data_IF_905608634335
#
_entry.id   IF_905608634335
#
_cell.length_a   1.000
_cell.length_b   1.000
_cell.length_c   1.000
_cell.angle_alpha   90.00
_cell.angle_beta   90.00
_cell.angle_gamma   90.00
#
_symmetry.space_group_name_H-M   'P 1'
#
loop_
_entity.id
_entity.type
_entity.pdbx_description
1 polymer ?
#
# COMPACT_ATOMS: atom_id res chain seq x y z
N UNK A 1 -28.10 -80.01 -91.50
CA UNK A 1 -28.76 -78.75 -90.43
C UNK A 1 -28.14 -78.84 -89.25
N UNK A 2 -26.72 -78.88 -88.27
CA UNK A 2 -26.63 -77.32 -88.13
C UNK A 2 -27.79 -77.05 -86.81
N UNK A 3 -26.94 -76.68 -85.09
CA UNK A 3 -25.88 -76.49 -84.71
C UNK A 3 -25.89 -76.84 -83.29
N UNK A 4 -25.02 -77.04 -82.62
CA UNK A 4 -25.41 -77.12 -80.86
C UNK A 4 -24.96 -76.34 -79.77
N UNK A 5 -25.20 -76.25 -78.92
CA UNK A 5 -24.80 -76.09 -77.83
C UNK A 5 -24.86 -74.07 -77.43
N UNK A 6 -25.35 -73.37 -76.26
CA UNK A 6 -24.80 -72.81 -75.07
C UNK A 6 -25.38 -72.90 -73.78
N UNK A 7 -25.27 -73.41 -72.29
CA UNK A 7 -24.23 -72.54 -71.63
C UNK A 7 -24.37 -71.24 -71.00
N UNK A 8 -24.76 -70.94 -70.04
CA UNK A 8 -24.35 -69.86 -69.40
C UNK A 8 -25.63 -68.80 -69.15
N UNK A 9 -26.34 -68.69 -68.20
CA UNK A 9 -25.94 -67.57 -67.51
C UNK A 9 -26.56 -67.32 -65.86
N UNK A 10 -26.14 -67.60 -64.97
CA UNK A 10 -26.73 -67.21 -63.82
C UNK A 10 -26.84 -66.08 -63.47
N UNK A 11 -28.40 -65.78 -63.16
CA UNK A 11 -28.63 -64.34 -63.01
C UNK A 11 -27.69 -63.58 -61.59
N UNK A 12 -27.38 -62.73 -61.57
CA UNK A 12 -26.26 -61.40 -60.86
C UNK A 12 -27.56 -61.26 -59.65
N UNK A 13 -27.46 -62.05 -58.21
CA UNK A 13 -28.14 -61.78 -57.68
C UNK A 13 -28.17 -60.47 -56.94
N UNK A 14 -28.39 -59.28 -57.36
CA UNK A 14 -28.05 -57.91 -56.98
C UNK A 14 -28.72 -57.84 -55.34
N UNK A 15 -27.69 -58.33 -54.42
CA UNK A 15 -27.93 -57.79 -53.39
C UNK A 15 -27.52 -56.10 -53.31
N UNK A 16 -28.85 -55.97 -53.22
CA UNK A 16 -29.66 -54.78 -52.75
C UNK A 16 -28.27 -53.80 -51.42
N UNK A 17 -27.35 -53.65 -51.76
CA UNK A 17 -26.29 -52.73 -50.48
C UNK A 17 -27.16 -52.02 -49.54
N UNK A 18 -27.59 -52.30 -48.58
CA UNK A 18 -28.23 -51.37 -47.93
C UNK A 18 -27.42 -50.39 -47.25
N UNK A 19 -27.62 -49.10 -48.44
CA UNK A 19 -26.84 -47.48 -48.36
C UNK A 19 -27.70 -47.08 -46.59
N UNK A 20 -26.81 -47.12 -45.89
CA UNK A 20 -27.34 -46.83 -44.09
C UNK A 20 -26.53 -45.15 -44.64
N UNK A 21 -27.63 -44.84 -44.73
CA UNK A 21 -28.24 -43.13 -44.30
C UNK A 21 -27.47 -42.50 -43.30
N UNK A 22 -26.39 -43.21 -42.74
CA UNK A 22 -25.59 -42.73 -41.59
C UNK A 22 -25.77 -41.15 -41.10
N UNK A 23 -26.78 -40.85 -40.22
CA UNK A 23 -26.61 -38.98 -39.88
C UNK A 23 -25.79 -38.00 -39.78
N UNK A 24 -24.56 -38.79 -40.74
CA UNK A 24 -22.71 -38.05 -40.22
C UNK A 24 -22.97 -36.33 -40.23
N UNK A 25 -23.68 -35.57 -41.17
CA UNK A 25 -23.92 -34.63 -40.62
C UNK A 25 -24.35 -33.81 -39.09
N UNK A 26 -25.25 -34.72 -38.23
CA UNK A 26 -25.90 -34.71 -36.80
C UNK A 26 -25.10 -34.36 -35.96
N UNK A 27 -23.53 -35.74 -36.45
CA UNK A 27 -22.80 -35.82 -35.35
C UNK A 27 -21.57 -34.92 -35.57
N UNK A 28 -21.15 -34.45 -37.07
CA UNK A 28 -20.03 -33.53 -37.53
C UNK A 28 -20.37 -31.81 -37.06
N UNK A 29 -21.93 -31.62 -36.64
CA UNK A 29 -22.59 -30.43 -36.28
C UNK A 29 -22.18 -30.21 -34.68
N UNK A 30 -22.52 -31.53 -34.12
CA UNK A 30 -22.42 -31.62 -32.35
C UNK A 30 -20.58 -31.50 -32.41
N UNK A 31 -19.98 -32.38 -32.86
CA UNK A 31 -18.13 -32.31 -33.01
C UNK A 31 -17.82 -30.47 -33.00
N UNK A 32 -18.36 -29.91 -34.19
CA UNK A 32 -18.08 -28.62 -34.35
C UNK A 32 -18.66 -28.03 -33.14
N UNK A 33 -19.66 -27.74 -32.31
CA UNK A 33 -20.54 -27.27 -31.41
C UNK A 33 -19.70 -27.30 -29.92
N UNK A 34 -19.00 -29.14 -29.78
CA UNK A 34 -17.88 -29.07 -28.63
C UNK A 34 -16.80 -28.19 -28.55
N UNK A 35 -16.20 -28.44 -30.12
CA UNK A 35 -15.18 -27.86 -30.76
C UNK A 35 -15.01 -26.35 -30.43
N UNK A 36 -16.08 -25.84 -30.45
CA UNK A 36 -16.70 -23.94 -30.11
C UNK A 36 -16.58 -23.57 -29.24
N UNK A 37 -17.42 -24.49 -28.28
CA UNK A 37 -17.60 -24.30 -26.60
C UNK A 37 -16.20 -24.31 -26.00
N UNK A 38 -15.24 -25.20 -25.75
CA UNK A 38 -13.78 -25.49 -26.10
C UNK A 38 -13.30 -24.28 -26.00
N UNK A 39 -13.24 -23.71 -27.16
CA UNK A 39 -12.35 -22.85 -27.79
C UNK A 39 -13.21 -20.96 -26.84
N UNK A 40 -14.13 -20.97 -27.14
CA UNK A 40 -15.12 -20.19 -26.38
C UNK A 40 -14.76 -20.26 -24.77
N UNK A 41 -14.58 -21.26 -24.23
CA UNK A 41 -14.34 -21.38 -22.85
C UNK A 41 -12.76 -20.96 -22.27
N UNK A 42 -11.47 -21.58 -23.21
CA UNK A 42 -10.53 -21.37 -23.23
C UNK A 42 -10.28 -19.24 -23.64
N UNK A 43 -10.98 -18.76 -24.72
CA UNK A 43 -10.45 -17.18 -24.49
C UNK A 43 -11.28 -16.62 -23.62
N UNK A 44 -12.74 -16.82 -22.71
CA UNK A 44 -13.12 -16.52 -21.65
C UNK A 44 -12.23 -16.46 -20.56
N UNK A 45 -11.75 -17.67 -20.36
CA UNK A 45 -10.60 -18.04 -19.36
C UNK A 45 -9.27 -17.10 -19.36
N UNK A 46 -8.48 -17.04 -20.48
CA UNK A 46 -7.26 -16.15 -20.64
C UNK A 46 -7.97 -14.61 -20.60
N UNK A 47 -9.32 -13.98 -21.23
CA UNK A 47 -9.73 -12.79 -21.08
C UNK A 47 -9.72 -12.64 -19.90
N UNK A 48 -10.39 -13.07 -18.50
CA UNK A 48 -10.63 -13.08 -17.42
C UNK A 48 -9.09 -12.96 -15.99
N UNK A 49 -8.38 -13.52 -16.65
CA UNK A 49 -6.79 -13.80 -16.40
C UNK A 49 -6.04 -12.19 -16.65
N UNK A 50 -6.04 -11.51 -17.82
CA UNK A 50 -5.94 -10.97 -17.88
C UNK A 50 -5.92 -9.81 -17.19
N UNK A 51 -7.49 -9.36 -17.25
CA UNK A 51 -8.17 -8.38 -16.55
C UNK A 51 -7.72 -8.67 -15.03
N UNK A 52 -7.61 -9.62 -14.57
CA UNK A 52 -7.55 -9.16 -13.45
C UNK A 52 -6.10 -9.28 -13.35
N UNK A 53 -5.18 -9.50 -14.09
CA UNK A 53 -3.60 -9.28 -13.94
C UNK A 53 -3.75 -7.55 -14.41
N UNK A 54 -4.30 -6.75 -15.01
CA UNK A 54 -4.70 -5.32 -15.42
C UNK A 54 -4.77 -4.47 -14.30
N UNK A 55 -5.96 -4.87 -13.64
CA UNK A 55 -6.70 -4.35 -12.10
C UNK A 55 -5.71 -4.29 -11.49
N UNK A 56 -4.60 -5.40 -11.07
CA UNK A 56 -3.77 -5.62 -9.90
C UNK A 56 -2.36 -4.73 -10.13
N UNK A 57 -1.57 -4.98 -11.44
CA UNK A 57 -0.66 -3.38 -12.03
C UNK A 57 -1.34 -1.99 -11.81
N UNK A 58 -2.94 -1.83 -11.55
CA UNK A 58 -2.86 -0.48 -11.80
C UNK A 58 -3.11 -0.16 -10.11
N UNK A 59 -3.31 -1.19 -9.27
CA UNK A 59 -3.26 -0.56 -7.67
C UNK A 59 -1.90 -0.86 -7.63
N UNK A 60 -1.22 -1.87 -7.71
CA UNK A 60 0.21 -1.69 -7.45
C UNK A 60 0.85 -0.26 -7.73
N UNK A 61 0.69 0.52 -8.84
CA UNK A 61 1.04 1.50 -9.61
C UNK A 61 0.93 2.79 -8.28
N UNK A 62 -0.61 2.68 -7.82
CA UNK A 62 -1.11 3.69 -7.08
C UNK A 62 -0.20 3.71 -5.38
N UNK A 63 -0.52 2.57 -4.94
CA UNK A 63 0.06 2.07 -3.27
C UNK A 63 1.83 2.54 -3.81
N UNK A 64 2.38 2.34 -4.67
CA UNK A 64 3.99 2.78 -4.81
C UNK A 64 3.65 4.42 -5.01
N UNK A 65 2.88 5.02 -5.71
CA UNK A 65 2.76 6.93 -5.33
C UNK A 65 2.41 6.88 -4.17
N UNK A 66 1.92 6.15 -3.15
CA UNK A 66 1.27 7.18 -2.05
C UNK A 66 2.19 6.26 -1.14
N UNK A 67 2.79 5.22 -1.57
CA UNK A 67 4.04 5.08 -0.17
C UNK A 67 5.38 5.77 -0.53
N UNK A 68 5.74 6.27 -1.54
CA UNK A 68 6.70 7.23 -1.94
C UNK A 68 6.57 8.63 -1.19
N UNK A 69 5.29 9.18 -1.23
CA UNK A 69 4.75 10.53 -0.68
C UNK A 69 4.79 10.16 1.01
N UNK A 70 4.76 9.10 1.25
CA UNK A 70 4.84 8.58 2.57
C UNK A 70 6.49 8.27 3.40
N UNK A 71 6.70 7.77 2.39
CA UNK A 71 8.13 8.10 2.88
C UNK A 71 9.12 9.38 3.30
N UNK A 72 8.96 10.16 1.47
CA UNK A 72 8.61 11.97 1.69
C UNK A 72 8.39 12.51 2.60
N UNK A 73 7.41 12.13 3.17
CA UNK A 73 7.08 12.66 4.60
C UNK A 73 7.17 12.27 5.89
N UNK A 74 7.86 11.25 5.65
CA UNK A 74 8.52 10.50 7.10
C UNK A 74 10.14 11.21 6.93
N UNK A 75 10.70 11.73 5.93
CA UNK A 75 11.94 12.77 5.76
C UNK A 75 11.62 14.13 6.50
N UNK A 76 10.16 14.78 5.72
CA UNK A 76 9.86 15.77 6.81
C UNK A 76 9.46 15.78 7.89
N UNK A 77 9.19 14.43 8.61
CA UNK A 77 8.99 14.46 9.81
C UNK A 77 10.47 13.97 10.66
N UNK A 78 11.03 13.53 10.26
CA UNK A 78 12.53 13.66 11.14
C UNK A 78 13.04 14.76 11.53
N UNK A 79 12.88 16.05 9.76
CA UNK A 79 13.21 17.21 10.27
C UNK A 79 12.30 18.13 11.72
N UNK A 80 11.41 17.55 11.42
CA UNK A 80 10.05 18.14 12.22
C UNK A 80 10.93 17.85 13.76
N UNK A 81 11.08 16.88 14.37
CA UNK A 81 11.66 16.20 15.43
C UNK A 81 12.89 16.64 15.52
N UNK A 82 13.90 16.80 14.87
CA UNK A 82 15.18 17.25 14.75
C UNK A 82 15.38 18.78 15.04
N UNK A 83 14.69 19.83 14.41
CA UNK A 83 13.86 20.98 14.71
C UNK A 83 13.47 21.36 16.05
N UNK A 84 13.04 20.46 16.45
CA UNK A 84 11.78 20.36 17.56
C UNK A 84 10.32 21.01 17.52
N UNK A 85 10.07 21.03 16.27
CA UNK A 85 8.47 21.38 16.11
C UNK A 85 8.69 22.59 15.69
N UNK A 86 10.00 23.03 14.51
CA UNK A 86 9.70 24.30 13.68
C UNK A 86 10.86 24.12 12.72
N UNK A 87 10.32 23.44 12.02
CA UNK A 87 10.67 23.05 10.22
C UNK A 87 10.62 24.37 9.73
N UNK A 88 12.02 24.70 8.80
CA UNK A 88 11.83 25.95 8.12
C UNK A 88 11.05 25.81 6.97
N UNK A 89 10.83 24.65 6.20
CA UNK A 89 10.60 24.48 5.00
C UNK A 89 8.61 24.23 4.60
N UNK A 90 7.90 23.33 5.24
CA UNK A 90 6.73 23.27 5.19
C UNK A 90 6.07 24.22 6.32
N UNK A 91 4.83 24.08 5.71
CA UNK A 91 3.28 24.89 6.78
C UNK A 91 2.87 24.03 7.55
N UNK A 92 3.22 22.94 8.48
CA UNK A 92 2.33 22.22 9.39
C UNK A 92 0.82 22.93 9.79
N UNK A 93 -0.08 21.76 9.22
CA UNK A 93 -1.09 21.96 10.39
C UNK A 93 -1.00 21.09 11.32
N UNK A 94 -0.80 21.63 13.05
CA UNK A 94 -1.25 20.90 14.10
C UNK A 94 -2.35 19.78 14.86
N UNK A 95 -2.48 18.86 14.77
CA UNK A 95 -3.82 18.07 15.06
C UNK A 95 -3.99 18.59 16.92
N UNK A 96 -2.55 18.53 17.16
CA UNK A 96 -2.78 18.60 18.42
C UNK A 96 -2.13 19.59 19.25
N UNK A 97 -2.30 20.20 20.65
CA UNK A 97 -1.90 21.52 21.51
C UNK A 97 -0.47 21.28 21.45
N UNK A 98 -0.20 22.79 21.49
CA UNK A 98 1.26 22.98 21.65
C UNK A 98 2.48 21.98 22.64
N UNK A 99 1.77 22.19 23.94
CA UNK A 99 1.49 21.72 25.13
C UNK A 99 2.28 20.41 24.91
N UNK A 100 1.21 19.61 24.37
CA UNK A 100 1.06 18.08 24.06
C UNK A 100 2.23 17.70 23.42
N UNK A 101 2.46 18.57 22.65
CA UNK A 101 3.02 18.08 21.16
C UNK A 101 4.85 18.55 21.87
N UNK A 102 5.17 19.49 22.87
CA UNK A 102 6.44 19.42 23.63
C UNK A 102 6.64 18.35 24.44
N UNK A 103 5.44 17.91 24.82
CA UNK A 103 5.86 16.33 25.54
C UNK A 103 6.29 15.69 25.03
N UNK A 104 5.82 15.21 23.99
CA UNK A 104 6.25 14.42 22.73
C UNK A 104 7.14 14.62 22.44
N UNK A 105 7.86 15.48 21.88
CA UNK A 105 9.21 15.56 21.57
C UNK A 105 10.27 15.70 22.72
N UNK A 106 10.04 15.74 23.81
CA UNK A 106 10.50 16.19 25.12
C UNK A 106 10.81 15.22 26.20
N UNK A 107 9.72 14.50 26.15
CA UNK A 107 9.60 13.14 27.35
C UNK A 107 9.26 11.88 26.82
N UNK A 108 9.57 10.60 27.88
CA UNK A 108 8.97 9.36 27.46
C UNK A 108 7.68 9.79 27.26
N UNK A 109 7.02 8.54 26.86
CA UNK A 109 5.83 8.67 26.96
C UNK A 109 4.20 8.31 28.11
N UNK A 110 5.20 7.98 28.87
CA UNK A 110 4.75 7.67 30.53
C UNK A 110 4.52 9.38 30.93
N UNK A 111 4.65 10.20 30.43
CA UNK A 111 4.84 12.07 31.16
C UNK A 111 4.23 12.71 30.04
N UNK A 112 3.44 12.10 29.12
CA UNK A 112 3.06 13.16 28.06
C UNK A 112 1.34 13.62 28.78
N UNK A 113 1.20 13.13 30.25
CA UNK A 113 -0.03 12.95 30.80
C UNK A 113 -1.70 12.51 29.80
N UNK A 114 -1.56 11.57 29.16
CA UNK A 114 -2.79 10.82 27.87
C UNK A 114 -3.90 11.56 29.00
N UNK A 115 -5.20 11.43 28.08
CA UNK A 115 -6.24 12.26 28.24
C UNK A 115 -6.40 13.58 29.44
N UNK A 116 -5.21 14.38 29.44
CA UNK A 116 -5.74 15.54 29.97
C UNK A 116 -4.71 16.63 28.99
N UNK A 117 -3.09 16.48 28.71
CA UNK A 117 -2.51 17.61 27.88
C UNK A 117 -2.78 16.77 26.30
N UNK A 118 -2.48 15.84 26.92
CA UNK A 118 -2.45 14.67 25.09
C UNK A 118 -3.85 14.58 24.90
N UNK A 119 -4.30 14.04 23.60
CA UNK A 119 -5.33 13.29 23.47
C UNK A 119 -5.27 11.58 24.00
N UNK A 120 -6.97 11.66 24.04
CA UNK A 120 -6.94 10.16 25.05
C UNK A 120 -6.26 8.58 24.00
N UNK A 121 -5.75 9.04 22.54
CA UNK A 121 -5.27 8.13 21.84
C UNK A 121 -3.98 8.62 21.22
N UNK A 122 -3.16 9.06 21.84
CA UNK A 122 -1.84 9.24 21.33
C UNK A 122 -0.99 8.60 21.56
N UNK A 123 -1.16 7.41 22.30
CA UNK A 123 -0.12 5.90 22.62
C UNK A 123 -1.19 5.13 21.04
N UNK A 124 -1.91 5.37 20.78
CA UNK A 124 -2.46 4.51 19.60
C UNK A 124 -1.60 4.60 18.28
N UNK A 125 -1.17 3.65 17.43
CA UNK A 125 -0.60 3.66 15.97
C UNK A 125 -1.88 3.99 15.15
N UNK A 126 -3.01 4.34 14.74
CA UNK A 126 -4.24 4.53 14.68
C UNK A 126 -4.17 6.07 14.30
N UNK A 127 -4.25 6.38 13.13
CA UNK A 127 -4.18 7.61 12.18
C UNK A 127 -5.43 7.54 11.14
N UNK A 128 -6.37 8.57 11.90
CA UNK A 128 -7.99 8.92 10.80
C UNK A 128 -7.86 9.92 10.71
N UNK A 129 -7.49 10.38 9.25
CA UNK A 129 -7.50 11.84 9.07
C UNK A 129 -8.91 12.60 8.54
N UNK A 130 -10.35 12.07 9.32
CA UNK A 130 -11.31 12.54 9.74
C UNK A 130 -11.38 13.21 10.79
N UNK A 131 -10.52 12.96 12.07
CA UNK A 131 -10.31 13.08 13.31
C UNK A 131 -9.25 13.51 13.74
N UNK A 132 -8.78 15.14 14.11
CA UNK A 132 -7.71 15.58 14.36
C UNK A 132 -6.98 15.58 15.53
N UNK A 133 -7.26 14.73 16.58
CA UNK A 133 -7.20 14.16 17.38
C UNK A 133 -6.46 12.63 17.47
N UNK A 134 -6.19 11.96 16.39
CA UNK A 134 -5.31 11.03 15.87
C UNK A 134 -4.38 11.17 15.41
N UNK A 135 -3.94 12.16 14.61
CA UNK A 135 -2.80 12.36 14.43
C UNK A 135 -2.45 13.99 15.52
N UNK A 136 -0.50 14.07 15.13
CA UNK A 136 -0.15 15.27 15.79
C UNK A 136 0.00 16.43 14.89
N UNK A 137 0.14 16.15 13.62
CA UNK A 137 0.86 17.10 12.47
C UNK A 137 0.32 16.51 11.46
N UNK A 138 -0.45 17.21 10.28
CA UNK A 138 -0.50 16.95 8.58
C UNK A 138 0.19 18.39 7.91
N UNK A 139 0.22 18.08 6.97
CA UNK A 139 0.88 18.72 5.40
C UNK A 139 0.10 18.11 4.49
N UNK A 140 0.64 18.92 3.29
CA UNK A 140 0.05 18.30 1.56
C UNK A 140 1.60 18.36 0.76
N UNK A 141 1.85 17.44 0.13
CA UNK A 141 2.58 17.08 -0.42
C UNK A 141 2.56 17.53 -1.98
N UNK A 142 3.14 17.83 -3.17
CA UNK A 142 3.13 17.82 -4.73
C UNK A 142 2.22 19.06 -4.76
N UNK A 143 1.46 18.87 -5.94
CA UNK A 143 0.65 19.72 -6.49
C UNK A 143 -0.79 19.22 -7.05
N UNK A 144 -1.94 19.78 -7.55
CA UNK A 144 -3.23 19.03 -7.68
C UNK A 144 -3.07 18.99 -9.24
N UNK A 145 -3.61 17.79 -9.49
CA UNK A 145 -4.20 16.99 -9.13
C UNK A 145 -3.49 15.76 -8.61
N UNK A 146 -2.20 15.80 -8.18
CA UNK A 146 -1.80 14.24 -7.30
C UNK A 146 -1.13 15.24 -6.47
N UNK A 147 -1.53 15.94 -5.37
CA UNK A 147 -1.64 16.26 -3.85
C UNK A 147 -1.80 14.88 -2.66
N UNK A 148 -1.02 15.22 -2.45
CA UNK A 148 -1.10 13.79 -0.83
C UNK A 148 -1.18 14.83 0.11
N UNK A 149 -2.10 14.39 1.40
CA UNK A 149 -2.41 14.44 2.44
C UNK A 149 -1.37 13.92 3.30
N UNK A 150 -0.69 14.36 4.34
CA UNK A 150 -0.15 13.45 5.21
C UNK A 150 -0.42 14.00 6.35
N UNK A 151 -0.61 12.71 7.16
CA UNK A 151 -0.36 12.47 8.07
C UNK A 151 0.32 12.00 9.26
N UNK A 152 0.94 12.71 10.54
CA UNK A 152 1.79 11.96 11.29
C UNK A 152 1.42 11.85 12.60
N UNK A 153 2.28 11.35 13.17
CA UNK A 153 2.03 11.47 14.78
C UNK A 153 2.77 10.17 15.44
N UNK A 154 3.71 10.59 16.21
CA UNK A 154 4.55 10.09 17.29
C UNK A 154 3.96 9.26 18.96
N UNK A 155 3.70 7.63 18.16
CA UNK A 155 3.13 7.05 19.09
C UNK A 155 3.60 6.29 20.37
N UNK A 156 5.08 6.84 20.85
CA UNK A 156 6.02 6.62 21.91
C UNK A 156 7.31 7.09 21.29
N UNK A 157 7.80 7.40 22.53
CA UNK A 157 8.83 8.10 22.80
C UNK A 157 9.31 7.66 24.13
N UNK A 158 10.67 6.68 23.47
CA UNK A 158 11.88 5.96 24.86
C UNK A 158 13.06 6.86 25.10
N UNK A 159 13.49 7.12 26.13
CA UNK A 159 14.00 7.86 26.49
C UNK A 159 15.39 6.40 26.36
N UNK A 160 16.41 7.04 25.67
CA UNK A 160 17.92 6.09 25.73
C UNK A 160 18.68 6.08 26.86
N UNK A 161 19.46 4.70 26.88
CA UNK A 161 20.42 4.63 27.99
C UNK A 161 21.63 5.62 28.25
N UNK A 162 21.78 6.88 27.13
CA UNK A 162 22.77 7.30 27.45
C UNK A 162 22.52 7.98 28.86
N UNK A 163 23.16 8.07 29.93
CA UNK A 163 23.26 9.49 31.09
C UNK A 163 23.06 10.31 30.59
N UNK A 164 21.99 11.37 31.33
CA UNK A 164 21.80 12.56 31.11
C UNK A 164 23.31 13.23 31.31
N UNK A 165 23.70 14.27 30.79
CA UNK A 165 24.70 14.65 30.84
C UNK A 165 25.11 15.24 32.82
N UNK A 166 25.12 14.70 33.72
CA UNK A 166 25.37 14.81 34.70
C UNK A 166 26.19 16.23 35.63
N UNK A 167 26.21 16.94 34.30
CA UNK A 167 27.04 18.61 34.83
C UNK A 167 28.43 18.20 35.50
N UNK A 168 28.98 17.83 34.56
CA UNK A 168 30.38 18.14 34.56
C UNK A 168 30.59 19.69 34.70
N UNK A 169 30.11 20.33 35.75
CA UNK A 169 30.34 21.55 35.60
C UNK A 169 31.85 21.76 36.67
N UNK A 170 32.58 21.63 35.96
CA UNK A 170 33.90 21.50 36.30
C UNK A 170 34.17 23.25 36.58
N UNK A 171 33.68 23.16 38.15
CA UNK A 171 34.09 24.62 38.81
C UNK A 171 35.72 25.49 39.16
N UNK A 172 35.78 25.14 38.06
CA UNK A 172 37.57 25.70 37.69
C UNK A 172 37.66 26.28 36.60
N UNK A 173 37.18 26.45 35.18
CA UNK A 173 37.58 26.74 34.40
C UNK A 173 36.24 27.78 33.75
N UNK A 174 36.36 28.85 34.01
CA UNK A 174 35.56 29.96 33.25
C UNK A 174 33.65 29.81 32.95
N UNK A 175 32.99 30.56 33.45
CA UNK A 175 31.60 30.86 33.57
C UNK A 175 31.59 30.72 31.45
N UNK A 176 30.56 29.14 31.11
CA UNK A 176 30.34 29.65 29.73
C UNK A 176 29.05 30.97 29.17
N UNK A 177 29.85 31.94 28.20
CA UNK A 177 29.30 32.47 27.49
C UNK A 177 27.83 32.11 27.13
N UNK A 178 26.47 33.21 27.23
CA UNK A 178 25.53 32.67 26.53
C UNK A 178 25.38 32.24 25.37
N UNK A 179 26.31 31.67 24.40
CA UNK A 179 26.34 31.01 23.21
C UNK A 179 27.07 29.55 23.30
N UNK A 180 27.10 29.07 24.31
CA UNK A 180 27.36 27.45 24.04
C UNK A 180 26.07 26.56 24.03
N UNK A 181 26.37 26.04 23.09
CA UNK A 181 25.22 24.98 22.50
C UNK A 181 25.57 23.88 23.42
N UNK A 182 24.48 23.61 24.27
CA UNK A 182 24.47 22.34 24.89
C UNK A 182 24.14 21.16 24.57
N UNK A 183 24.73 20.60 24.57
CA UNK A 183 25.07 19.14 24.00
C UNK A 183 24.07 18.13 24.78
N UNK A 184 22.62 18.20 23.89
CA UNK A 184 22.04 17.33 24.44
C UNK A 184 22.16 15.77 24.63
N UNK A 185 23.01 15.10 24.53
CA UNK A 185 22.90 13.79 24.05
C UNK A 185 22.54 12.64 25.40
N UNK A 186 20.65 12.71 25.38
CA UNK A 186 19.81 11.58 25.72
C UNK A 186 19.21 11.17 24.21
N UNK A 187 20.08 10.22 23.84
CA UNK A 187 18.79 9.76 22.61
C UNK A 187 17.97 9.41 23.16
N UNK A 188 16.83 9.93 22.17
CA UNK A 188 15.37 9.38 22.23
C UNK A 188 14.79 8.38 21.12
N UNK A 189 14.35 7.47 21.23
CA UNK A 189 13.80 6.90 20.12
C UNK A 189 12.58 7.24 19.78
N UNK A 190 11.87 7.24 18.83
CA UNK A 190 10.72 7.77 18.26
C UNK A 190 10.12 6.83 17.65
N UNK A 191 8.57 5.83 18.30
CA UNK A 191 8.13 5.52 17.23
C UNK A 191 7.33 6.21 16.37
N UNK A 192 7.21 6.43 15.33
CA UNK A 192 6.15 7.67 14.19
C UNK A 192 5.50 6.63 13.56
N UNK A 193 3.97 7.11 13.18
CA UNK A 193 3.06 6.46 12.19
C UNK A 193 2.93 7.32 11.49
N UNK A 194 2.82 7.51 10.12
CA UNK A 194 2.48 8.13 8.84
C UNK A 194 1.40 7.23 7.79
N UNK A 195 0.42 8.37 7.78
CA UNK A 195 -0.49 7.88 6.63
C UNK A 195 0.05 9.00 5.99
N UNK A 196 -0.44 8.24 4.71
CA UNK A 196 -0.76 9.24 3.63
C UNK A 196 -1.68 8.90 2.47
N UNK A 197 -3.26 9.52 2.14
CA UNK A 197 -3.92 9.59 1.25
C UNK A 197 -3.72 10.57 0.01
N UNK A 198 -4.36 10.46 -1.20
CA UNK A 198 -4.52 11.11 -1.85
C UNK A 198 -6.10 12.26 -1.84
N UNK A 199 -5.75 13.56 -1.81
CA UNK A 199 -6.56 14.58 -1.50
C UNK A 199 -8.12 14.22 -2.51
N UNK A 200 -7.92 13.37 -3.53
CA UNK A 200 -9.09 13.41 -4.53
C UNK A 200 -9.43 11.76 -4.63
N UNK A 201 -8.84 10.99 -3.95
CA UNK A 201 -8.82 9.53 -3.80
C UNK A 201 -8.33 9.00 -2.55
N UNK A 202 -9.68 8.58 -2.14
CA UNK A 202 -8.82 7.83 -0.40
C UNK A 202 -8.80 6.95 -0.53
N UNK A 203 -8.68 6.10 -1.70
CA UNK A 203 -8.56 5.05 -1.90
C UNK A 203 -7.58 4.57 -1.94
N UNK A 204 -6.77 5.78 -2.31
CA UNK A 204 -5.08 5.46 -2.52
C UNK A 204 -4.27 5.98 -1.27
N UNK A 205 -4.25 4.97 -0.55
CA UNK A 205 -3.54 5.39 0.97
C UNK A 205 -2.39 4.54 1.35
N UNK A 206 -1.50 4.53 1.73
CA UNK A 206 -0.24 4.47 2.70
C UNK A 206 -0.26 4.35 3.79
N UNK A 207 0.46 3.42 4.87
CA UNK A 207 0.46 3.41 5.97
C UNK A 207 1.65 2.94 6.44
N UNK A 208 2.69 3.75 7.38
CA UNK A 208 3.96 3.53 7.32
C UNK A 208 4.72 3.91 8.84
N UNK A 209 5.00 2.74 9.35
CA UNK A 209 5.46 2.89 10.73
C UNK A 209 7.17 2.87 10.47
N UNK A 210 7.37 3.70 11.29
CA UNK A 210 8.63 4.11 11.67
C UNK A 210 9.40 4.28 12.89
N UNK A 211 10.93 4.23 12.94
CA UNK A 211 11.63 3.92 14.21
C UNK A 211 12.75 5.31 13.69
N UNK A 212 12.84 6.16 14.63
CA UNK A 212 13.90 6.99 14.47
C UNK A 212 14.21 7.05 15.59
N UNK A 213 15.46 7.17 15.47
CA UNK A 213 16.97 7.70 17.09
C UNK A 213 17.44 8.96 16.87
N UNK A 214 17.40 10.13 17.51
CA UNK A 214 17.59 11.22 16.97
C UNK A 214 18.57 11.50 18.79
#
# INVERSE_FOLDING_TARGET
MRIQNASGNGYPLFIKGGRSLSNERGIALLMVLVLTAISLAVMAGMIYMITQSTIMSGVEKRYATAIEAGKAGSEVTYDYIGTRGSPGIYTFSPGITEACRTLKLNQSTSNWAIGTTCPANSDSVTIDPLDDTTYDWSFELGTAPLDYSVFAKIVDTVEGNSAADEGLIKTGVILPNSGEIQVQSIPYIYSIEVHTENSTNSAEEAKLSVLYQY
#
